data_IF_402954164271
#
_entry.id   IF_402954164271
#
_cell.length_a   1.000
_cell.length_b   1.000
_cell.length_c   1.000
_cell.angle_alpha   90.00
_cell.angle_beta   90.00
_cell.angle_gamma   90.00
#
_symmetry.space_group_name_H-M   'P 1'
#
loop_
_entity.id
_entity.type
_entity.pdbx_description
1 polymer ?
#
# COMPACT_ATOMS: atom_id res chain seq x y z
N UNK A 1 9.34 0.87 -9.87
CA UNK A 1 8.60 1.46 -8.55
C UNK A 1 9.27 1.99 -7.05
N UNK A 2 9.01 2.54 -6.18
CA UNK A 2 9.76 2.34 -5.06
C UNK A 2 9.58 0.71 -4.41
N UNK A 3 10.14 0.64 -3.03
CA UNK A 3 10.41 -0.81 -2.18
C UNK A 3 9.00 -0.60 -1.61
N UNK A 4 8.54 -1.52 -1.38
CA UNK A 4 7.64 -1.83 -0.08
C UNK A 4 8.15 -2.98 0.89
N UNK A 5 7.70 -2.16 1.88
CA UNK A 5 8.78 -2.55 3.14
C UNK A 5 7.66 -3.40 3.36
N UNK A 6 8.03 -4.85 4.06
CA UNK A 6 7.35 -5.72 4.83
C UNK A 6 7.26 -5.57 6.31
N UNK A 7 6.20 -5.28 7.12
CA UNK A 7 6.20 -4.73 8.43
C UNK A 7 5.64 -6.29 9.06
N UNK A 8 6.65 -7.16 9.79
CA UNK A 8 5.60 -7.85 11.40
C UNK A 8 5.09 -7.08 12.24
N UNK A 9 3.40 -6.83 12.25
CA UNK A 9 3.06 -6.23 13.61
C UNK A 9 1.97 -7.21 14.41
N UNK A 10 2.63 -7.01 15.89
CA UNK A 10 2.18 -8.03 16.64
C UNK A 10 1.29 -7.01 17.59
N UNK A 11 0.18 -6.99 18.00
CA UNK A 11 -0.93 -6.02 18.69
C UNK A 11 -2.26 -6.59 18.96
N UNK A 12 -2.44 -7.29 20.15
CA UNK A 12 -3.41 -8.04 20.66
C UNK A 12 -4.89 -6.69 20.67
N UNK A 13 -4.94 -5.37 21.19
CA UNK A 13 -5.86 -4.50 20.62
C UNK A 13 -6.35 -3.87 19.27
N UNK A 14 -6.96 -4.52 18.58
CA UNK A 14 -7.70 -4.51 17.55
C UNK A 14 -7.92 -3.09 16.57
N UNK A 15 -7.89 -2.39 17.93
CA UNK A 15 -8.23 -0.47 17.43
C UNK A 15 -6.97 -0.12 17.37
N UNK A 16 -6.04 -0.51 18.21
CA UNK A 16 -4.38 -0.22 18.04
C UNK A 16 -3.90 -0.97 16.62
N UNK A 17 -4.35 -2.49 16.37
CA UNK A 17 -3.90 -2.44 15.86
C UNK A 17 -4.43 -2.00 14.11
N UNK A 18 -5.68 -1.92 13.77
CA UNK A 18 -6.91 -1.20 12.68
C UNK A 18 -5.51 0.38 12.58
N UNK A 19 -5.09 0.86 13.31
CA UNK A 19 -5.15 2.40 13.43
C UNK A 19 -3.68 1.95 12.76
N UNK A 20 -2.94 1.39 13.39
CA UNK A 20 -1.08 1.19 13.27
C UNK A 20 -1.08 0.71 11.38
N UNK A 21 -1.95 -0.21 10.93
CA UNK A 21 -1.68 -0.97 10.24
C UNK A 21 -2.16 0.06 9.25
N UNK A 22 -3.82 1.13 9.12
CA UNK A 22 -4.28 1.68 8.27
C UNK A 22 -3.14 3.24 7.73
N UNK A 23 -2.52 3.54 8.99
CA UNK A 23 -0.56 4.08 8.73
C UNK A 23 0.01 3.92 7.92
N UNK A 24 0.40 2.53 8.32
CA UNK A 24 1.70 2.11 7.99
C UNK A 24 1.40 1.31 6.29
N UNK A 25 0.06 1.34 5.54
CA UNK A 25 -0.35 1.18 4.35
C UNK A 25 -0.67 2.05 3.85
N UNK A 26 -1.24 3.56 4.49
CA UNK A 26 -1.02 4.96 3.96
C UNK A 26 0.40 5.14 3.36
N UNK A 27 1.48 4.47 3.94
CA UNK A 27 2.92 5.12 3.66
C UNK A 27 3.49 4.12 3.29
N UNK A 28 2.78 3.40 2.52
CA UNK A 28 3.44 1.99 1.19
C UNK A 28 3.76 0.90 2.03
N UNK A 29 3.62 0.28 3.06
CA UNK A 29 4.30 -0.30 3.78
C UNK A 29 2.89 -1.69 3.66
N UNK A 30 4.08 -2.78 3.83
CA UNK A 30 2.69 -4.09 3.64
C UNK A 30 3.02 -4.72 5.27
N UNK A 31 1.43 -4.52 5.69
CA UNK A 31 1.78 -5.26 7.14
C UNK A 31 1.30 -6.84 6.83
N UNK A 32 1.98 -7.22 7.97
CA UNK A 32 1.25 -9.09 8.42
C UNK A 32 0.91 -8.87 9.72
N UNK A 33 -0.11 -8.68 10.17
CA UNK A 33 -0.82 -8.73 11.50
C UNK A 33 -0.74 -9.94 12.44
N UNK A 34 -0.28 -9.73 13.48
CA UNK A 34 -0.73 -10.87 14.66
C UNK A 34 -1.00 -10.14 15.28
N UNK A 35 -2.25 -11.33 16.81
CA UNK A 35 -2.56 -10.97 17.88
C UNK A 35 -1.76 -11.29 18.96
N UNK A 36 -0.53 -12.23 19.07
CA UNK A 36 -0.16 -12.43 20.08
C UNK A 36 1.34 -12.93 19.58
N UNK A 37 2.25 -13.31 20.33
CA UNK A 37 3.40 -13.86 20.15
C UNK A 37 3.93 -14.99 19.95
N UNK A 38 3.15 -15.72 20.15
CA UNK A 38 3.51 -17.30 19.57
C UNK A 38 2.79 -17.37 17.77
N UNK A 39 2.12 -16.67 17.24
CA UNK A 39 1.69 -16.17 15.83
C UNK A 39 2.93 -15.58 15.36
N UNK A 40 3.39 -14.39 16.05
CA UNK A 40 4.57 -13.70 15.83
C UNK A 40 5.88 -14.64 15.17
N UNK A 41 5.79 -15.99 16.04
CA UNK A 41 7.16 -16.09 16.30
C UNK A 41 6.64 -17.42 15.08
N UNK A 42 5.80 -17.87 14.56
CA UNK A 42 5.12 -18.58 14.15
C UNK A 42 5.48 -17.91 12.20
N UNK A 43 5.52 -16.48 12.17
CA UNK A 43 5.51 -15.85 10.88
C UNK A 43 6.48 -15.48 10.69
N UNK A 44 7.44 -14.65 11.60
CA UNK A 44 8.66 -14.57 11.68
C UNK A 44 10.00 -16.12 11.06
N UNK A 45 9.73 -17.16 11.72
CA UNK A 45 9.90 -18.23 11.15
C UNK A 45 10.27 -18.51 9.77
N UNK A 46 8.69 -18.12 9.05
CA UNK A 46 8.64 -18.42 7.57
C UNK A 46 8.37 -17.60 6.63
N UNK A 47 8.47 -16.10 7.33
CA UNK A 47 8.70 -14.85 6.45
C UNK A 47 9.97 -14.30 6.44
N UNK A 48 10.28 -13.33 5.77
CA UNK A 48 11.23 -12.29 5.70
C UNK A 48 10.08 -10.96 6.33
N UNK A 49 11.39 -9.97 7.49
CA UNK A 49 10.61 -8.94 7.13
C UNK A 49 11.57 -7.88 7.34
N UNK A 50 11.44 -6.71 6.54
CA UNK A 50 12.00 -5.54 7.00
C UNK A 50 12.11 -4.74 8.50
N UNK A 51 10.83 -5.14 8.84
CA UNK A 51 10.64 -4.47 10.22
C UNK A 51 10.13 -4.84 11.43
N UNK A 52 10.20 -5.21 12.58
CA UNK A 52 8.93 -5.79 13.74
C UNK A 52 8.47 -4.83 14.57
N UNK A 53 7.37 -4.64 14.41
CA UNK A 53 6.39 -3.82 15.41
C UNK A 53 5.87 -4.74 16.10
N UNK A 54 5.89 -4.58 17.29
CA UNK A 54 5.46 -5.65 18.66
C UNK A 54 5.09 -5.01 19.73
N UNK A 55 3.93 -5.07 20.36
CA UNK A 55 3.14 -4.89 21.91
C UNK A 55 4.09 -5.43 22.73
N UNK A 56 4.62 -5.21 24.14
CA UNK A 56 5.08 -5.99 24.84
C UNK A 56 4.29 -6.82 25.81
N UNK A 57 2.83 -6.30 25.95
CA UNK A 57 1.82 -7.22 27.06
C UNK A 57 0.97 -7.67 25.52
N UNK A 58 1.52 -8.98 25.08
CA UNK A 58 0.45 -10.12 24.71
C UNK A 58 -0.23 -11.18 25.39
N UNK A 59 -1.56 -11.72 25.00
CA UNK A 59 -1.62 -13.13 24.92
C UNK A 59 -1.06 -14.15 24.81
N UNK A 60 -1.10 -15.26 25.69
CA UNK A 60 0.19 -16.77 25.22
C UNK A 60 1.79 -16.69 25.13
N UNK A 61 2.10 -15.70 24.95
CA UNK A 61 3.75 -15.25 24.67
C UNK A 61 3.76 -13.41 24.57
N UNK A 62 4.43 -13.05 26.00
CA UNK A 62 4.83 -11.27 25.69
C UNK A 62 5.72 -11.33 24.05
N UNK A 63 5.70 -9.84 24.23
CA UNK A 63 6.96 -9.50 22.78
C UNK A 63 8.33 -9.91 23.36
N UNK A 64 8.76 -9.64 24.83
CA UNK A 64 9.88 -9.37 25.28
C UNK A 64 10.16 -11.33 25.22
N UNK A 65 9.60 -12.21 25.33
CA UNK A 65 9.75 -13.80 25.74
C UNK A 65 9.27 -14.01 23.88
N UNK A 66 8.55 -13.70 23.13
CA UNK A 66 8.58 -13.86 21.35
C UNK A 66 10.19 -12.98 20.68
N UNK A 67 10.50 -11.90 21.35
CA UNK A 67 12.28 -11.38 20.46
C UNK A 67 13.07 -12.59 21.50
N UNK A 68 13.03 -13.13 22.34
CA UNK A 68 13.96 -14.16 23.20
C UNK A 68 14.23 -15.15 22.24
N UNK A 69 12.86 -15.69 21.75
CA UNK A 69 12.62 -17.12 21.21
C UNK A 69 13.35 -16.99 19.69
N UNK A 70 12.59 -15.79 19.00
CA UNK A 70 13.25 -15.08 17.84
C UNK A 70 14.82 -14.54 17.88
N UNK A 71 15.31 -14.59 18.36
CA UNK A 71 16.64 -13.89 18.17
C UNK A 71 17.63 -14.40 17.53
N UNK A 72 17.66 -15.46 16.59
CA UNK A 72 18.17 -16.25 15.09
C UNK A 72 17.97 -16.03 14.14
N UNK A 73 16.35 -15.18 13.89
CA UNK A 73 15.73 -14.79 12.81
C UNK A 73 15.22 -13.80 12.52
N UNK A 74 15.17 -12.99 13.59
CA UNK A 74 15.64 -11.33 13.37
C UNK A 74 16.98 -10.69 13.34
N UNK A 75 18.05 -11.23 13.31
CA UNK A 75 19.12 -10.73 13.48
C UNK A 75 19.77 -9.38 12.84
N UNK A 76 18.96 -9.34 11.73
CA UNK A 76 19.09 -8.08 10.79
C UNK A 76 18.10 -7.33 10.59
N UNK A 77 17.08 -7.60 11.87
CA UNK A 77 15.68 -6.90 11.14
C UNK A 77 15.41 -5.86 12.59
N UNK A 78 15.42 -4.68 12.22
CA UNK A 78 14.81 -3.73 13.22
C UNK A 78 13.89 -4.32 14.04
N UNK A 79 13.59 -3.69 15.34
CA UNK A 79 12.54 -3.91 16.32
C UNK A 79 11.89 -2.98 16.85
N UNK A 80 10.77 -2.36 16.58
CA UNK A 80 10.33 -1.35 17.30
C UNK A 80 9.22 -2.09 18.41
N UNK A 81 9.24 -1.51 19.69
CA UNK A 81 8.18 -1.40 20.77
C UNK A 81 7.54 -1.35 21.36
N UNK A 82 5.78 -1.31 21.20
CA UNK A 82 5.08 -0.44 21.91
C UNK A 82 5.33 -0.93 22.97
N UNK A 83 5.14 0.31 24.07
CA UNK A 83 5.09 0.27 25.48
C UNK A 83 4.32 1.43 26.30
N UNK A 84 3.74 1.31 27.31
CA UNK A 84 2.82 2.00 28.34
C UNK A 84 4.32 2.75 29.56
N UNK A 85 3.81 3.35 29.68
CA UNK A 85 4.95 4.29 31.25
C UNK A 85 5.34 3.64 31.73
N UNK A 86 4.82 2.62 32.61
CA UNK A 86 5.46 1.42 33.42
C UNK A 86 6.25 0.29 32.52
N UNK A 87 6.40 -0.17 31.46
CA UNK A 87 6.90 -0.81 31.32
C UNK A 87 8.37 -0.37 30.62
N UNK A 88 8.50 0.81 30.30
CA UNK A 88 9.79 1.34 29.67
C UNK A 88 11.44 0.70 30.44
N UNK A 89 10.43 1.06 31.76
CA UNK A 89 11.80 0.38 32.50
C UNK A 89 12.07 -1.37 32.80
N UNK A 90 10.97 -1.66 32.57
CA UNK A 90 11.38 -3.69 32.26
C UNK A 90 12.29 -3.93 31.43
N UNK A 91 12.41 -2.75 30.17
CA UNK A 91 13.06 -3.16 29.24
C UNK A 91 14.27 -2.70 28.99
N UNK A 92 14.91 -1.86 29.84
CA UNK A 92 15.94 -0.85 30.06
C UNK A 92 16.51 -2.09 30.99
N UNK A 93 15.69 -2.63 31.85
CA UNK A 93 16.58 -3.85 32.21
C UNK A 93 16.67 -4.80 32.15
N UNK A 94 15.77 -4.84 31.10
CA UNK A 94 16.09 -6.27 30.35
C UNK A 94 16.95 -6.51 29.15
N UNK A 95 17.91 -5.67 29.13
CA UNK A 95 18.92 -5.37 28.31
C UNK A 95 18.90 -5.57 26.79
N UNK A 96 17.59 -5.57 26.04
CA UNK A 96 17.44 -6.02 25.15
C UNK A 96 18.55 -5.77 23.93
N UNK A 97 19.07 -6.40 23.55
CA UNK A 97 20.52 -6.00 22.50
C UNK A 97 19.97 -5.56 21.03
N UNK A 98 18.84 -5.93 20.70
CA UNK A 98 17.61 -6.49 19.13
C UNK A 98 16.43 -5.48 19.26
N UNK A 99 16.37 -4.66 20.46
CA UNK A 99 15.35 -3.67 20.36
C UNK A 99 16.01 -2.40 19.44
N UNK A 100 15.54 -1.95 18.48
CA UNK A 100 15.88 -0.42 18.11
C UNK A 100 16.04 0.65 18.18
N UNK A 101 14.20 0.18 18.68
CA UNK A 101 13.58 1.56 19.56
C UNK A 101 12.49 1.39 20.22
N UNK A 102 11.66 2.36 20.62
CA UNK A 102 10.74 1.99 21.94
C UNK A 102 9.43 3.10 21.07
N UNK A 103 7.89 3.12 21.12
CA UNK A 103 7.31 3.83 21.02
C UNK A 103 6.51 3.88 22.18
N UNK A 104 6.02 5.09 22.83
CA UNK A 104 5.46 5.23 24.12
C UNK A 104 3.97 5.42 23.49
N UNK A 105 2.92 4.76 24.00
CA UNK A 105 1.13 4.30 23.65
C UNK A 105 0.81 5.82 24.53
N UNK A 106 -0.30 6.56 23.70
CA UNK A 106 -0.33 6.47 22.34
C UNK A 106 0.15 6.54 20.97
N UNK A 107 0.55 5.87 20.42
CA UNK A 107 1.24 6.26 19.42
C UNK A 107 0.57 7.10 18.10
N UNK A 108 1.28 7.99 17.79
CA UNK A 108 1.02 9.13 16.71
C UNK A 108 1.31 8.67 15.28
N UNK A 109 0.94 9.33 14.75
CA UNK A 109 1.60 9.09 13.21
C UNK A 109 2.61 9.82 12.95
N UNK A 110 3.20 10.68 13.23
CA UNK A 110 4.24 11.30 13.58
C UNK A 110 5.86 10.76 13.73
N UNK A 111 5.42 10.04 15.11
CA UNK A 111 6.01 9.36 15.96
C UNK A 111 6.01 8.16 15.95
N UNK A 112 5.58 7.32 14.90
CA UNK A 112 5.61 6.08 14.40
C UNK A 112 6.30 6.36 13.22
N UNK A 113 6.34 7.14 12.18
CA UNK A 113 7.09 7.57 10.80
C UNK A 113 8.41 7.87 11.16
N UNK A 114 8.52 8.68 12.02
CA UNK A 114 9.91 9.14 12.87
C UNK A 114 10.95 8.11 13.10
N UNK A 115 9.69 7.14 14.00
CA UNK A 115 10.91 6.01 14.38
C UNK A 115 11.47 4.87 13.53
N UNK A 116 10.13 4.66 12.59
CA UNK A 116 10.68 3.74 11.47
C UNK A 116 11.44 4.32 10.55
N UNK A 117 11.62 5.54 9.66
CA UNK A 117 12.86 6.21 9.00
C UNK A 117 13.76 5.78 9.93
N UNK A 118 14.28 6.47 11.16
CA UNK A 118 15.20 6.23 11.99
C UNK A 118 15.49 4.46 12.29
N UNK A 119 14.83 3.72 12.39
CA UNK A 119 15.54 2.35 12.75
C UNK A 119 15.74 1.80 10.89
N UNK A 120 15.21 1.92 10.24
CA UNK A 120 15.16 1.77 8.88
C UNK A 120 16.63 2.24 7.88
N UNK A 121 17.10 3.79 8.25
CA UNK A 121 17.57 4.44 7.62
C UNK A 121 17.17 4.99 6.64
N UNK A 122 15.96 5.13 6.56
CA UNK A 122 14.90 5.91 5.12
C UNK A 122 15.25 7.59 5.11
N UNK A 123 15.33 8.10 4.28
CA UNK A 123 15.44 9.29 3.56
C UNK A 123 14.16 9.83 3.40
N UNK A 124 13.20 10.88 3.58
CA UNK A 124 11.81 11.16 3.30
C UNK A 124 11.53 10.81 2.11
N UNK A 125 12.55 10.69 0.84
CA UNK A 125 12.49 10.51 -0.18
C UNK A 125 11.94 8.69 -0.83
N UNK A 126 12.35 7.89 0.33
CA UNK A 126 11.96 7.12 0.36
C UNK A 126 10.88 5.95 0.86
N UNK A 127 10.12 6.69 1.20
CA UNK A 127 8.65 6.85 1.89
C UNK A 127 7.51 7.66 0.76
N UNK A 128 6.66 6.72 0.85
CA UNK A 128 5.44 7.42 0.19
C UNK A 128 4.42 7.25 0.89
N UNK A 129 3.84 8.92 1.29
CA UNK A 129 2.71 9.68 1.96
C UNK A 129 1.68 9.49 0.44
N UNK A 130 0.52 8.36 0.49
CA UNK A 130 -0.41 8.08 -0.49
C UNK A 130 -1.26 9.17 -0.18
N UNK A 131 -1.60 9.92 1.06
CA UNK A 131 -2.40 10.97 0.83
C UNK A 131 -1.54 12.62 0.45
N UNK A 132 -0.24 12.47 0.12
CA UNK A 132 0.44 13.50 -0.86
C UNK A 132 0.44 13.33 -1.91
N UNK A 133 -0.29 12.59 -2.60
CA UNK A 133 -0.46 11.80 -4.20
C UNK A 133 -1.80 11.63 -4.57
N UNK A 134 -2.15 12.66 -4.38
CA UNK A 134 -3.60 13.50 -4.91
C UNK A 134 -3.92 12.82 -6.45
N UNK A 135 -5.00 12.27 -6.32
CA UNK A 135 -5.16 12.04 -7.89
C UNK A 135 -5.66 13.13 -8.63
N UNK A 136 -5.36 12.68 -9.71
CA UNK A 136 -5.71 14.09 -11.24
C UNK A 136 -6.13 13.18 -11.90
N UNK A 137 -7.25 13.52 -12.34
CA UNK A 137 -7.94 12.95 -14.17
C UNK A 137 -8.04 14.49 -15.27
N UNK A 138 -6.93 13.90 -16.18
CA UNK A 138 -7.30 15.11 -17.20
C UNK A 138 -7.94 14.25 -18.38
N UNK A 139 -9.21 14.93 -19.12
CA UNK A 139 -9.00 14.37 -20.71
C UNK A 139 -9.63 14.76 -21.57
N UNK A 140 -8.69 14.88 -22.42
CA UNK A 140 -8.59 15.61 -23.95
C UNK A 140 -9.43 14.83 -25.14
N UNK A 141 -9.81 16.08 -26.21
CA UNK A 141 -9.97 15.24 -27.36
C UNK A 141 -8.52 14.92 -28.18
N UNK A 142 -8.32 13.68 -28.74
CA UNK A 142 -7.25 13.90 -29.51
C UNK A 142 -7.77 13.67 -30.71
N UNK A 143 -9.13 13.11 -30.79
CA UNK A 143 -9.65 13.33 -32.05
C UNK A 143 -11.52 13.43 -32.75
N UNK A 144 -12.03 13.15 -33.16
CA UNK A 144 -13.56 13.15 -33.44
C UNK A 144 -13.89 11.71 -32.73
N UNK A 145 -13.08 10.79 -32.46
CA UNK A 145 -13.39 9.40 -32.34
C UNK A 145 -12.45 8.84 -30.95
N UNK A 146 -11.73 9.82 -30.62
CA UNK A 146 -10.27 9.30 -29.80
C UNK A 146 -10.22 10.50 -28.41
N UNK A 147 -10.43 10.18 -27.81
CA UNK A 147 -10.17 10.40 -26.71
C UNK A 147 -8.97 9.93 -25.69
N UNK A 148 -8.17 11.04 -24.76
CA UNK A 148 -6.85 10.68 -24.35
C UNK A 148 -7.47 11.18 -22.67
N UNK A 149 -7.26 10.15 -21.62
CA UNK A 149 -7.16 10.65 -20.17
C UNK A 149 -5.83 10.00 -19.63
N UNK A 150 -5.31 11.44 -19.07
CA UNK A 150 -4.39 11.06 -18.27
C UNK A 150 -4.66 10.79 -17.03
N UNK A 151 -4.10 9.92 -16.09
CA UNK A 151 -4.33 9.17 -14.69
C UNK A 151 -2.94 9.66 -13.47
N UNK A 152 -3.31 10.53 -12.57
CA UNK A 152 -1.76 10.91 -12.66
C UNK A 152 -2.09 11.00 -10.55
N UNK A 153 -1.07 10.21 -9.77
CA UNK A 153 -1.66 10.04 -8.46
C UNK A 153 -2.04 9.03 -7.73
N UNK A 154 -2.19 8.61 -6.41
CA UNK A 154 -2.44 7.11 -6.01
C UNK A 154 -4.36 7.37 -5.73
N UNK A 155 -5.14 6.53 -6.28
CA UNK A 155 -6.24 6.50 -5.78
C UNK A 155 -6.81 5.64 -4.75
N UNK A 156 -7.96 6.73 -4.75
CA UNK A 156 -8.27 5.56 -3.17
C UNK A 156 -8.95 4.64 -3.44
N UNK A 157 -8.94 3.55 -2.52
CA UNK A 157 -9.44 2.62 -2.80
C UNK A 157 -10.63 2.26 -2.96
N UNK A 158 -11.44 2.90 -3.50
CA UNK A 158 -12.87 2.97 -4.29
C UNK A 158 -12.72 4.04 -5.75
N UNK A 159 -11.19 4.27 -5.92
CA UNK A 159 -11.27 5.35 -6.92
C UNK A 159 -12.04 5.21 -8.34
N UNK A 160 -12.41 3.84 -8.77
CA UNK A 160 -12.82 3.95 -10.11
C UNK A 160 -14.06 4.74 -10.27
N UNK A 161 -14.80 5.16 -9.01
CA UNK A 161 -16.02 6.28 -9.53
C UNK A 161 -15.71 7.71 -9.83
N UNK A 162 -14.87 7.80 -9.11
CA UNK A 162 -13.69 9.50 -9.15
C UNK A 162 -13.38 9.43 -10.48
N UNK A 163 -12.93 8.20 -10.66
CA UNK A 163 -11.88 8.90 -12.26
C UNK A 163 -12.97 9.00 -13.25
N UNK A 164 -14.23 8.16 -13.02
CA UNK A 164 -15.19 7.81 -14.14
C UNK A 164 -15.96 8.80 -14.13
N UNK A 165 -16.64 9.48 -12.98
CA UNK A 165 -17.22 10.59 -12.87
C UNK A 165 -16.74 11.92 -13.59
N UNK A 166 -15.48 11.97 -13.40
CA UNK A 166 -14.67 13.24 -14.11
C UNK A 166 -14.11 12.84 -15.74
N UNK A 167 -14.20 11.79 -16.43
CA UNK A 167 -14.17 11.14 -17.39
C UNK A 167 -15.61 11.42 -18.33
N UNK A 168 -16.96 10.85 -17.53
CA UNK A 168 -18.21 11.14 -17.90
C UNK A 168 -18.84 12.55 -17.82
N UNK A 169 -18.03 13.54 -16.89
CA UNK A 169 -18.29 15.34 -16.85
C UNK A 169 -17.51 15.41 -18.74
N UNK A 170 -16.23 14.98 -19.07
CA UNK A 170 -15.83 15.33 -20.28
C UNK A 170 -16.73 14.42 -21.34
N UNK A 171 -17.48 13.53 -21.32
CA UNK A 171 -18.34 13.30 -22.80
C UNK A 171 -19.74 14.25 -22.52
N UNK A 172 -19.68 15.09 -21.52
CA UNK A 172 -21.33 15.94 -21.50
C UNK A 172 -20.98 16.70 -23.26
N UNK A 173 -21.90 16.33 -24.03
CA UNK A 173 -22.10 17.82 -25.18
C UNK A 173 -20.76 16.87 -26.02
N UNK A 174 -20.26 16.07 -26.02
CA UNK A 174 -19.19 15.74 -27.14
C UNK A 174 -19.73 14.40 -28.19
N UNK A 175 -19.30 14.11 -29.02
CA UNK A 175 -19.45 13.37 -30.04
C UNK A 175 -19.19 12.07 -29.29
N UNK A 176 -19.50 10.76 -29.97
CA UNK A 176 -19.46 9.21 -29.26
C UNK A 176 -18.21 9.03 -29.58
N UNK A 177 -17.06 8.81 -28.80
CA UNK A 177 -15.67 8.41 -28.86
C UNK A 177 -16.17 6.61 -29.12
N UNK A 178 -14.99 6.08 -29.80
CA UNK A 178 -14.67 4.40 -30.24
C UNK A 178 -13.59 4.05 -29.21
N UNK A 179 -12.94 5.10 -29.43
CA UNK A 179 -11.18 4.55 -28.62
C UNK A 179 -11.09 5.32 -27.68
N UNK A 180 -10.10 4.95 -27.23
CA UNK A 180 -9.81 6.02 -25.19
C UNK A 180 -8.15 5.49 -25.26
N UNK A 181 -7.46 6.33 -24.70
CA UNK A 181 -6.43 6.08 -24.52
C UNK A 181 -5.91 6.45 -23.01
N UNK A 182 -5.43 5.88 -22.35
CA UNK A 182 -5.39 5.94 -20.64
C UNK A 182 -3.50 5.68 -20.84
N UNK A 183 -3.19 7.20 -20.09
CA UNK A 183 -1.82 7.28 -19.58
C UNK A 183 -1.84 6.97 -17.97
N UNK A 184 -1.29 6.14 -17.57
CA UNK A 184 -0.96 6.09 -15.91
C UNK A 184 0.34 6.24 -15.40
N UNK A 185 0.55 7.13 -14.58
CA UNK A 185 1.70 7.22 -13.70
C UNK A 185 2.22 6.16 -12.53
N UNK A 186 2.67 5.90 -12.52
CA UNK A 186 3.21 4.70 -11.85
C UNK A 186 2.82 4.68 -10.53
N UNK A 187 2.32 6.33 -9.52
CA UNK A 187 1.73 6.12 -8.14
C UNK A 187 0.22 5.80 -8.29
N UNK A 188 -0.29 5.53 -9.40
CA UNK A 188 -1.69 4.82 -9.24
C UNK A 188 -1.25 3.31 -8.67
N UNK A 189 -0.18 2.95 -8.75
CA UNK A 189 -0.14 1.19 -8.70
C UNK A 189 0.29 1.07 -7.11
N UNK A 190 0.74 2.50 -5.83
CA UNK A 190 0.78 2.13 -4.76
C UNK A 190 -0.75 1.69 -3.94
N UNK A 191 -1.23 2.00 -4.42
CA UNK A 191 -2.93 1.48 -4.17
C UNK A 191 -2.65 -0.33 -4.27
N UNK A 192 -3.38 -0.81 -3.24
CA UNK A 192 -2.53 -2.12 -3.27
C UNK A 192 -3.88 -3.30 -4.26
N UNK A 193 -5.01 -2.40 -4.26
CA UNK A 193 -5.89 -2.97 -5.43
C UNK A 193 -6.15 -1.77 -6.60
N UNK A 194 -5.32 -1.35 -6.69
CA UNK A 194 -4.90 -0.40 -8.28
C UNK A 194 -5.52 -1.14 -9.36
N UNK A 195 -5.30 -2.76 -9.75
CA UNK A 195 -5.29 -3.86 -11.06
C UNK A 195 -6.97 -3.66 -11.05
N UNK A 196 -7.88 -3.95 -9.98
CA UNK A 196 -9.02 -3.98 -9.46
C UNK A 196 -9.48 -2.74 -9.61
N UNK A 197 -9.31 -1.58 -9.28
CA UNK A 197 -9.62 -0.58 -9.86
C UNK A 197 -9.38 0.08 -11.13
N UNK A 198 -8.39 -0.72 -12.07
CA UNK A 198 -8.57 -0.33 -13.33
C UNK A 198 -9.62 -0.73 -14.22
N UNK A 199 -9.45 -2.41 -13.66
CA UNK A 199 -10.46 -3.29 -14.08
C UNK A 199 -12.23 -2.88 -13.53
N UNK A 200 -12.19 -2.33 -13.01
CA UNK A 200 -13.55 -1.61 -12.53
C UNK A 200 -14.03 -0.26 -13.30
N UNK A 201 -13.48 0.58 -13.22
CA UNK A 201 -12.99 1.82 -14.39
C UNK A 201 -13.24 1.22 -15.89
N UNK A 202 -12.59 0.69 -16.08
CA UNK A 202 -12.99 -0.07 -17.74
C UNK A 202 -14.00 -0.60 -17.99
N UNK A 203 -14.38 -1.57 -16.94
CA UNK A 203 -16.43 -2.12 -16.76
C UNK A 203 -17.47 -0.79 -16.71
N UNK A 204 -16.91 0.01 -16.16
CA UNK A 204 -17.69 1.53 -16.16
C UNK A 204 -18.09 2.05 -17.46
N UNK A 205 -16.76 2.46 -17.91
CA UNK A 205 -16.68 3.05 -19.05
C UNK A 205 -17.09 2.47 -20.77
N UNK A 206 -17.17 0.45 -20.28
CA UNK A 206 -18.05 0.05 -21.47
C UNK A 206 -19.10 0.02 -21.53
N UNK A 207 -19.34 0.27 -19.65
CA UNK A 207 -21.18 -0.10 -19.98
C UNK A 207 -21.75 1.46 -20.32
N UNK A 208 -21.39 2.08 -20.33
CA UNK A 208 -22.12 3.71 -20.55
C UNK A 208 -21.43 4.06 -21.72
N UNK A 209 -20.86 3.98 -22.63
CA UNK A 209 -20.17 4.10 -23.67
C UNK A 209 -19.99 3.18 -24.76
N UNK A 210 -20.13 3.63 -25.95
CA UNK A 210 -19.26 3.06 -27.23
C UNK A 210 -18.32 2.64 -27.46
N UNK A 211 -17.54 3.31 -26.25
CA UNK A 211 -15.72 2.31 -26.47
C UNK A 211 -16.04 0.80 -26.03
N UNK A 212 -15.56 -0.15 -26.78
CA UNK A 212 -15.19 -1.81 -26.61
C UNK A 212 -13.86 -1.51 -25.80
N UNK A 213 -13.34 -2.79 -24.96
CA UNK A 213 -12.27 -3.11 -24.48
C UNK A 213 -11.39 -3.33 -25.19
N UNK A 214 -11.16 -4.11 -26.27
CA UNK A 214 -10.28 -3.98 -27.28
C UNK A 214 -9.59 -2.55 -28.11
N UNK A 215 -10.73 -1.49 -27.75
CA UNK A 215 -10.39 -0.03 -28.04
C UNK A 215 -9.89 0.80 -27.19
N UNK A 216 -9.60 0.38 -25.62
CA UNK A 216 -8.85 0.92 -25.19
C UNK A 216 -7.06 0.36 -24.81
N UNK A 217 -6.78 1.58 -24.58
CA UNK A 217 -5.07 1.44 -25.05
C UNK A 217 -4.78 2.16 -23.86
N UNK A 218 -3.71 1.51 -23.10
CA UNK A 218 -3.12 1.59 -22.00
C UNK A 218 -1.93 1.73 -21.31
N UNK A 219 -1.39 2.95 -21.18
CA UNK A 219 0.44 2.65 -20.95
C UNK A 219 0.32 3.76 -19.40
N UNK A 220 1.75 2.91 -19.13
CA UNK A 220 2.11 2.81 -17.95
C UNK A 220 3.49 1.97 -17.81
N UNK A 221 4.32 3.02 -17.04
CA UNK A 221 5.69 2.38 -16.68
C UNK A 221 5.24 1.05 -15.77
N UNK A 222 4.45 1.16 -14.99
CA UNK A 222 4.12 -0.27 -14.05
C UNK A 222 4.50 -1.72 -15.22
N UNK A 223 3.70 -1.57 -16.14
CA UNK A 223 3.36 -2.85 -16.83
C UNK A 223 5.30 -2.91 -17.39
N UNK A 224 5.95 -2.31 -17.49
CA UNK A 224 7.44 -3.05 -18.11
C UNK A 224 7.95 -3.34 -16.81
N UNK A 225 7.98 -3.22 -15.89
CA UNK A 225 8.93 -3.31 -14.74
C UNK A 225 7.89 -4.72 -14.48
N UNK A 226 6.86 -5.10 -14.33
CA UNK A 226 6.18 -6.01 -13.73
C UNK A 226 5.66 -6.71 -14.50
N UNK A 227 5.84 -8.14 -13.84
CA UNK A 227 4.97 -9.59 -14.98
C UNK A 227 3.82 -9.84 -14.31
N UNK A 228 2.96 -9.50 -14.70
CA UNK A 228 1.16 -9.67 -14.08
C UNK A 228 0.75 -10.47 -14.65
N UNK A 229 -0.40 -11.35 -14.02
CA UNK A 229 -1.47 -12.49 -14.69
C UNK A 229 -3.06 -11.38 -14.79
N UNK A 230 -3.06 -11.20 -15.72
CA UNK A 230 -4.53 -10.18 -16.40
C UNK A 230 -5.34 -11.00 -16.26
N UNK A 231 -5.37 -11.97 -16.75
CA UNK A 231 -6.56 -13.54 -17.22
C UNK A 231 -7.84 -13.50 -15.43
N UNK A 232 -7.28 -13.15 -14.31
CA UNK A 232 -8.07 -12.86 -13.02
C UNK A 232 -8.84 -11.46 -13.25
N UNK A 233 -9.00 -10.49 -14.28
CA UNK A 233 -9.41 -9.22 -14.17
C UNK A 233 -10.70 -9.36 -15.97
N UNK A 234 -12.16 -8.96 -15.41
CA UNK A 234 -12.59 -9.15 -16.62
C UNK A 234 -12.59 -8.64 -17.98
N UNK A 235 -12.33 -7.36 -17.26
CA UNK A 235 -11.69 -6.02 -19.10
C UNK A 235 -10.35 -5.93 -19.01
N UNK A 236 -9.85 -5.96 -17.91
CA UNK A 236 -8.59 -5.89 -18.36
C UNK A 236 -7.66 -6.84 -19.40
N UNK A 237 -7.99 -7.57 -19.19
CA UNK A 237 -7.22 -8.88 -19.95
C UNK A 237 -7.49 -8.62 -21.24
N UNK A 238 -8.78 -8.06 -21.49
CA UNK A 238 -8.80 -7.36 -23.10
C UNK A 238 -8.42 -6.12 -23.37
N UNK A 239 -7.96 -5.42 -22.90
CA UNK A 239 -7.67 -4.11 -22.94
C UNK A 239 -6.12 -4.04 -24.20
N UNK A 240 -5.47 -3.16 -24.14
CA UNK A 240 -4.49 -3.22 -25.18
C UNK A 240 -3.45 -2.48 -24.17
N UNK A 241 -2.41 -3.22 -23.64
CA UNK A 241 -1.42 -3.20 -22.26
C UNK A 241 -0.14 -2.32 -23.71
N UNK A 242 0.10 -1.19 -23.81
CA UNK A 242 1.16 -0.24 -24.03
C UNK A 242 2.40 -0.38 -22.85
N UNK A 243 3.56 -1.47 -23.27
CA UNK A 243 4.69 -0.83 -22.67
C UNK A 243 5.86 -0.45 -23.21
N UNK A 244 5.80 0.34 -23.95
CA UNK A 244 6.50 1.18 -24.74
C UNK A 244 7.74 1.93 -23.56
#
# INVERSE_FOLDING_TARGET
MKKVYKVLLAEDDDSSAKLLIHTLERYNFSVTHVTDGMAALTKIRSNTFDLVISDIMMPYLDGLAFLEKAKDFIKSTPVIMLTSVGEKDQILRAAYSKVSGYLLKPISTTSLMEKIQSVLHLTPDMIIDKKGLSLTVKVTELSISEALMEVSGCPPKKGADEIYDKFHHFLAGRGTFSNLRMNLDTNFFYEGNALQILDDLIGKIVKSTNIRTSSIFIDSGFFKETVIDLAKYSYLDHANIISK
#
